data_IF_982489001491
#
_entry.id   IF_982489001491
#
_cell.length_a   1.000
_cell.length_b   1.000
_cell.length_c   1.000
_cell.angle_alpha   90.00
_cell.angle_beta   90.00
_cell.angle_gamma   90.00
#
_symmetry.space_group_name_H-M   'P 1'
#
loop_
_entity.id
_entity.type
_entity.pdbx_description
1 polymer ?
#
# COMPACT_ATOMS: atom_id res chain seq x y z
N UNK A 1 -6.06 -21.01 20.36
CA UNK A 1 -5.04 -20.38 20.26
C UNK A 1 -5.19 -20.26 21.75
N UNK A 2 -3.41 -20.80 21.73
CA UNK A 2 -3.04 -19.81 23.49
C UNK A 2 -1.72 -19.62 23.30
N UNK A 3 -1.40 -18.27 24.10
CA UNK A 3 0.24 -18.19 23.67
C UNK A 3 0.35 -18.57 25.30
N UNK A 4 1.58 -19.04 25.54
CA UNK A 4 2.45 -19.29 26.90
C UNK A 4 3.66 -19.09 26.70
N UNK A 5 3.99 -18.20 27.85
CA UNK A 5 5.51 -17.87 28.33
C UNK A 5 5.64 -18.53 29.82
N UNK A 6 6.62 -19.21 30.33
CA UNK A 6 7.08 -20.06 31.11
C UNK A 6 6.22 -19.38 32.51
N UNK A 7 5.02 -19.87 33.17
CA UNK A 7 4.75 -20.48 34.24
C UNK A 7 3.35 -20.45 34.59
N UNK A 8 2.95 -22.45 34.59
CA UNK A 8 1.89 -23.00 35.54
C UNK A 8 0.40 -22.76 35.32
N UNK A 9 -0.48 -23.80 35.18
CA UNK A 9 -1.57 -24.02 34.47
C UNK A 9 -2.03 -24.14 33.18
N UNK A 10 -1.86 -24.80 32.11
CA UNK A 10 -2.79 -24.84 31.04
C UNK A 10 -4.38 -24.73 30.94
N UNK A 11 -4.85 -24.34 29.98
CA UNK A 11 -6.18 -24.62 29.86
C UNK A 11 -6.59 -24.19 28.47
N UNK A 12 -6.74 -25.51 27.71
CA UNK A 12 -6.54 -25.61 26.28
C UNK A 12 -7.85 -24.80 25.81
N UNK A 13 -7.70 -24.50 24.23
CA UNK A 13 -8.80 -23.97 23.58
C UNK A 13 -9.10 -25.41 22.96
N UNK A 14 -10.19 -26.04 23.15
CA UNK A 14 -10.95 -27.16 22.35
C UNK A 14 -11.03 -26.29 20.66
N UNK A 15 -11.03 -26.69 19.57
CA UNK A 15 -11.40 -26.62 18.46
C UNK A 15 -11.74 -28.02 18.43
N UNK A 16 -12.98 -28.31 18.67
CA UNK A 16 -13.39 -30.12 18.33
C UNK A 16 -14.75 -29.67 19.55
N UNK A 17 -16.10 -29.31 18.45
CA UNK A 17 -16.91 -30.01 19.18
C UNK A 17 -18.38 -29.26 18.30
N UNK A 18 -18.48 -29.95 17.37
CA UNK A 18 -19.62 -29.65 16.45
C UNK A 18 -19.62 -30.53 15.14
N UNK A 19 -19.82 -32.18 16.14
CA UNK A 19 -20.93 -32.78 15.50
C UNK A 19 -21.36 -34.02 16.67
N UNK A 20 -21.89 -33.06 17.55
CA UNK A 20 -22.03 -33.95 18.78
C UNK A 20 -23.60 -33.68 19.32
N UNK A 21 -24.16 -33.29 18.20
CA UNK A 21 -26.07 -32.94 18.94
C UNK A 21 -26.80 -33.37 18.48
N UNK A 22 -26.52 -33.97 17.05
CA UNK A 22 -27.38 -34.80 16.31
C UNK A 22 -27.33 -36.30 16.39
N UNK A 23 -25.86 -37.08 16.55
CA UNK A 23 -26.12 -38.61 16.26
C UNK A 23 -24.59 -38.36 17.33
N UNK A 24 -24.45 -38.43 18.40
CA UNK A 24 -23.09 -38.69 19.53
C UNK A 24 -23.08 -40.11 19.33
N UNK A 25 -24.03 -41.24 19.71
CA UNK A 25 -23.86 -42.40 19.80
C UNK A 25 -23.65 -43.22 18.33
N UNK A 26 -23.68 -42.62 17.25
CA UNK A 26 -23.25 -43.02 15.81
C UNK A 26 -21.80 -42.73 15.85
N UNK A 27 -21.54 -41.63 15.99
CA UNK A 27 -20.25 -41.08 16.10
C UNK A 27 -19.19 -41.69 16.69
N UNK A 28 -19.04 -42.03 18.03
CA UNK A 28 -18.75 -42.58 19.28
C UNK A 28 -18.62 -44.52 18.72
N UNK A 29 -19.79 -45.07 18.32
CA UNK A 29 -19.78 -46.07 17.68
C UNK A 29 -18.61 -46.72 16.43
N UNK A 30 -19.21 -45.35 15.83
CA UNK A 30 -18.10 -45.49 13.95
C UNK A 30 -16.76 -44.85 14.43
N UNK A 31 -15.82 -44.01 15.78
CA UNK A 31 -14.69 -44.17 16.41
C UNK A 31 -14.74 -44.89 16.55
N UNK A 32 -15.36 -45.90 17.75
CA UNK A 32 -15.16 -47.21 18.54
C UNK A 32 -14.48 -48.30 17.79
N UNK A 33 -15.16 -48.16 16.61
CA UNK A 33 -15.28 -49.70 15.46
C UNK A 33 -13.69 -48.95 14.98
N UNK A 34 -13.53 -48.13 14.20
CA UNK A 34 -12.08 -48.04 13.31
C UNK A 34 -11.01 -48.02 14.69
N UNK A 35 -11.06 -47.40 15.93
CA UNK A 35 -10.03 -47.44 16.45
C UNK A 35 -9.98 -49.16 17.40
N UNK A 36 -11.08 -50.34 16.97
CA UNK A 36 -11.01 -51.68 16.97
C UNK A 36 -10.06 -51.97 15.60
N UNK A 37 -10.18 -51.53 14.19
CA UNK A 37 -9.65 -51.56 13.43
C UNK A 37 -10.93 -52.87 12.56
N UNK A 38 -12.10 -52.33 12.48
CA UNK A 38 -13.09 -52.61 11.75
C UNK A 38 -13.15 -51.82 10.26
N UNK A 39 -13.96 -52.23 9.58
CA UNK A 39 -14.16 -51.56 8.45
C UNK A 39 -15.55 -50.89 8.41
N UNK A 40 -15.34 -49.67 8.50
CA UNK A 40 -16.79 -48.64 8.04
C UNK A 40 -17.57 -49.02 7.35
N UNK A 41 -18.75 -48.58 6.93
CA UNK A 41 -19.40 -49.06 5.10
C UNK A 41 -19.73 -47.55 5.25
N UNK A 42 -19.00 -47.10 4.18
CA UNK A 42 -19.52 -45.43 3.70
C UNK A 42 -20.35 -45.39 2.66
N UNK A 43 -20.89 -46.66 2.50
CA UNK A 43 -22.42 -46.93 1.59
C UNK A 43 -23.61 -46.03 2.48
N UNK A 44 -23.50 -45.94 3.65
CA UNK A 44 -24.93 -45.46 4.34
C UNK A 44 -24.70 -44.20 4.88
N UNK A 45 -23.61 -43.43 4.20
CA UNK A 45 -24.11 -41.64 4.34
C UNK A 45 -25.18 -41.44 3.57
N UNK A 46 -26.07 -40.09 4.66
CA UNK A 46 -26.77 -39.27 4.49
C UNK A 46 -26.19 -38.09 4.06
N UNK A 47 -27.07 -37.24 2.90
CA UNK A 47 -27.17 -35.61 2.83
C UNK A 47 -26.45 -34.82 3.92
N UNK A 48 -26.57 -35.11 5.30
CA UNK A 48 -26.48 -34.67 6.12
C UNK A 48 -25.48 -34.91 6.66
N UNK A 49 -24.81 -36.38 6.17
CA UNK A 49 -23.03 -36.99 6.62
C UNK A 49 -22.34 -36.17 5.59
N UNK A 50 -23.00 -35.50 4.69
CA UNK A 50 -21.86 -34.71 3.36
C UNK A 50 -21.81 -33.43 4.31
N UNK A 51 -22.64 -32.76 4.93
CA UNK A 51 -22.41 -31.60 5.33
C UNK A 51 -21.70 -31.21 6.25
N UNK A 52 -21.70 -32.37 7.12
CA UNK A 52 -20.53 -32.62 8.82
C UNK A 52 -19.03 -33.44 7.78
N UNK A 53 -18.69 -34.15 6.54
CA UNK A 53 -17.83 -34.07 6.53
C UNK A 53 -17.28 -32.93 5.60
N UNK A 54 -17.99 -31.93 4.51
CA UNK A 54 -17.72 -30.61 4.23
C UNK A 54 -17.05 -29.99 5.41
N UNK A 55 -18.20 -29.41 6.48
CA UNK A 55 -17.53 -28.33 7.36
C UNK A 55 -16.32 -29.14 8.47
N UNK A 56 -16.26 -29.96 8.43
CA UNK A 56 -15.23 -30.54 9.24
C UNK A 56 -13.55 -30.56 8.52
N UNK A 57 -13.80 -30.56 7.21
CA UNK A 57 -12.89 -30.17 6.21
C UNK A 57 -12.37 -28.77 6.33
N UNK A 58 -13.27 -27.92 6.31
CA UNK A 58 -13.62 -26.48 6.06
C UNK A 58 -12.72 -26.06 7.73
N UNK A 59 -13.37 -26.78 8.47
CA UNK A 59 -12.38 -26.73 10.36
C UNK A 59 -10.83 -26.98 10.14
N UNK A 60 -11.12 -28.75 9.90
CA UNK A 60 -9.65 -29.20 10.37
C UNK A 60 -8.64 -29.19 9.65
N UNK A 61 -8.69 -28.39 8.11
CA UNK A 61 -7.86 -29.05 7.19
C UNK A 61 -7.52 -27.74 6.82
N UNK A 62 -8.78 -26.31 6.16
CA UNK A 62 -9.04 -25.42 5.32
C UNK A 62 -8.86 -24.31 6.29
N UNK A 63 -9.27 -24.43 7.82
CA UNK A 63 -9.16 -23.14 8.92
C UNK A 63 -8.02 -23.36 9.43
N UNK A 64 -7.37 -24.44 9.52
CA UNK A 64 -5.96 -24.44 10.48
C UNK A 64 -4.53 -23.92 9.20
N UNK A 65 -5.26 -24.38 8.05
CA UNK A 65 -4.11 -23.93 6.85
C UNK A 65 -4.40 -22.21 6.80
N UNK A 66 -5.31 -21.56 7.21
CA UNK A 66 -5.60 -20.47 7.02
C UNK A 66 -4.92 -19.61 8.00
N UNK A 67 -4.80 -20.53 8.78
CA UNK A 67 -4.68 -19.57 10.03
C UNK A 67 -3.01 -19.73 10.27
N UNK A 68 -2.45 -20.65 9.71
CA UNK A 68 -1.27 -21.27 9.46
C UNK A 68 -0.51 -19.84 8.76
N UNK A 69 -0.93 -19.80 7.41
CA UNK A 69 -0.69 -18.96 6.50
C UNK A 69 -1.00 -17.46 6.68
N UNK A 70 -1.66 -17.13 7.50
CA UNK A 70 -1.88 -15.10 8.32
C UNK A 70 -1.16 -15.08 9.02
N UNK A 71 -0.63 -15.58 10.07
CA UNK A 71 0.42 -15.89 10.88
C UNK A 71 1.72 -15.75 10.74
N UNK A 72 2.39 -16.64 9.33
CA UNK A 72 3.34 -16.62 8.94
C UNK A 72 4.63 -15.48 9.42
N UNK A 73 3.56 -14.48 8.64
CA UNK A 73 4.70 -13.18 8.74
C UNK A 73 5.31 -12.84 9.74
N UNK A 74 4.01 -12.46 11.06
CA UNK A 74 4.59 -12.47 12.29
C UNK A 74 5.58 -13.53 13.33
N UNK A 75 5.17 -14.68 12.93
CA UNK A 75 6.58 -15.86 13.55
C UNK A 75 7.73 -15.72 12.43
N UNK A 76 7.95 -15.09 12.27
CA UNK A 76 8.96 -14.79 11.11
C UNK A 76 9.98 -14.05 11.41
N UNK A 77 9.21 -13.22 12.72
CA UNK A 77 10.16 -11.79 13.18
C UNK A 77 10.16 -12.77 14.69
N UNK A 78 9.81 -13.24 15.37
CA UNK A 78 10.58 -14.49 16.26
C UNK A 78 11.91 -14.89 16.03
N UNK A 79 12.27 -14.86 17.31
CA UNK A 79 13.64 -15.45 17.10
C UNK A 79 13.98 -16.90 17.34
N UNK A 80 12.42 -17.89 17.51
CA UNK A 80 12.32 -19.00 17.81
C UNK A 80 10.78 -19.45 17.48
N UNK A 81 10.66 -19.52 16.19
CA UNK A 81 9.10 -19.49 15.79
C UNK A 81 8.62 -20.98 15.85
N UNK A 82 7.61 -21.31 16.49
CA UNK A 82 7.06 -22.87 16.34
C UNK A 82 5.61 -23.07 15.81
N UNK A 83 5.15 -23.52 15.02
CA UNK A 83 4.13 -24.16 14.72
C UNK A 83 3.68 -25.59 15.62
N UNK A 84 3.00 -25.65 16.43
CA UNK A 84 2.29 -27.33 16.16
C UNK A 84 0.99 -27.40 16.33
N UNK A 85 0.77 -28.42 15.00
CA UNK A 85 -0.48 -28.93 14.93
C UNK A 85 -0.44 -30.35 15.84
N UNK A 86 -1.73 -30.47 16.19
CA UNK A 86 -3.07 -31.68 16.89
C UNK A 86 -3.55 -32.30 15.85
N UNK A 87 -3.04 -33.26 15.97
CA UNK A 87 -3.98 -34.26 15.32
C UNK A 87 -4.42 -35.72 16.78
N UNK A 88 -6.00 -36.08 15.96
CA UNK A 88 -6.49 -37.23 16.52
C UNK A 88 -5.73 -38.43 15.70
N UNK A 89 -5.89 -39.40 16.63
CA UNK A 89 -5.17 -41.06 16.61
C UNK A 89 -5.98 -41.46 14.78
N UNK A 90 -7.57 -41.28 14.70
CA UNK A 90 -8.07 -41.31 13.51
C UNK A 90 -7.93 -40.45 12.27
N UNK A 91 -6.83 -40.02 12.48
CA UNK A 91 -6.01 -39.23 11.37
C UNK A 91 -5.38 -39.64 10.88
N UNK A 92 -4.70 -41.25 11.14
CA UNK A 92 -3.91 -41.81 10.61
C UNK A 92 -3.61 -42.07 8.75
N UNK A 93 -2.42 -42.19 8.27
CA UNK A 93 -2.35 -42.68 7.02
C UNK A 93 -2.91 -43.88 7.24
N UNK A 94 -2.63 -44.67 7.85
CA UNK A 94 -3.06 -46.32 8.14
C UNK A 94 -4.59 -46.51 7.96
N UNK A 95 -5.02 -45.58 8.64
CA UNK A 95 -6.94 -45.82 8.77
C UNK A 95 -7.69 -45.05 7.29
N UNK A 96 -6.62 -44.79 6.31
CA UNK A 96 -7.43 -44.78 5.12
C UNK A 96 -7.75 -45.53 4.76
N UNK A 97 -8.86 -45.53 3.56
CA UNK A 97 -8.72 -47.20 2.99
C UNK A 97 -9.22 -46.78 1.39
N UNK A 98 -9.10 -45.63 0.85
CA UNK A 98 -8.62 -45.05 -0.22
C UNK A 98 -7.14 -44.76 -0.30
N UNK A 99 -6.47 -46.25 -1.22
CA UNK A 99 -4.85 -46.05 -1.75
C UNK A 99 -4.26 -45.04 -2.32
N UNK A 100 -5.53 -44.02 -2.99
CA UNK A 100 -4.74 -43.36 -3.99
C UNK A 100 -4.63 -42.26 -3.03
N UNK A 101 -5.28 -41.51 -2.09
CA UNK A 101 -5.05 -40.81 -0.65
C UNK A 101 -3.66 -41.41 0.19
N UNK A 102 -3.75 -42.18 0.06
CA UNK A 102 -3.07 -43.38 1.26
C UNK A 102 -1.56 -42.48 -0.08
N UNK A 103 -1.34 -43.10 -0.93
CA UNK A 103 -0.58 -42.40 -1.98
C UNK A 103 0.21 -40.89 -2.13
N UNK A 104 -1.21 -39.94 -1.92
CA UNK A 104 -0.69 -38.82 -2.23
C UNK A 104 -0.53 -38.51 -0.77
N UNK A 105 -1.09 -38.89 0.32
CA UNK A 105 -1.16 -38.60 1.94
C UNK A 105 0.66 -39.10 2.42
N UNK A 106 0.81 -40.18 1.70
CA UNK A 106 2.45 -40.57 2.19
C UNK A 106 3.73 -40.44 1.41
N UNK A 107 3.44 -39.39 0.47
CA UNK A 107 4.32 -39.27 -0.38
C UNK A 107 5.32 -38.19 0.08
N UNK A 108 5.96 -38.38 0.82
CA UNK A 108 7.00 -37.62 1.70
C UNK A 108 8.25 -36.66 1.23
N UNK A 109 8.24 -37.24 -0.35
CA UNK A 109 8.90 -37.19 -1.46
C UNK A 109 8.85 -35.43 -1.91
N UNK A 110 7.60 -35.23 -1.97
CA UNK A 110 6.65 -33.93 -2.21
C UNK A 110 6.00 -33.28 -0.87
N UNK A 111 7.05 -33.50 0.22
CA UNK A 111 7.61 -32.19 1.00
C UNK A 111 8.66 -31.23 0.67
N UNK A 112 8.76 -30.34 0.40
CA UNK A 112 9.67 -29.85 -0.16
C UNK A 112 9.96 -28.61 1.42
N UNK A 113 10.75 -29.11 1.59
CA UNK A 113 11.30 -28.48 3.27
C UNK A 113 11.93 -27.51 2.76
N UNK A 114 11.31 -26.15 3.32
CA UNK A 114 12.22 -24.94 3.11
C UNK A 114 13.02 -24.64 4.14
N UNK A 115 13.97 -24.70 4.96
CA UNK A 115 14.58 -24.42 5.75
C UNK A 115 15.48 -22.62 5.57
N UNK A 116 14.60 -21.59 6.37
CA UNK A 116 15.42 -20.52 6.31
C UNK A 116 15.72 -20.16 7.91
N UNK A 117 17.03 -20.38 8.06
CA UNK A 117 17.34 -19.79 9.58
C UNK A 117 16.65 -20.45 10.58
N UNK A 118 16.52 -21.82 11.09
CA UNK A 118 16.08 -22.57 11.30
C UNK A 118 14.57 -22.77 11.69
N UNK A 119 13.87 -22.36 10.82
CA UNK A 119 12.29 -22.72 10.48
C UNK A 119 12.43 -24.21 9.66
N UNK A 120 11.61 -25.11 9.97
CA UNK A 120 11.23 -25.83 9.16
C UNK A 120 9.53 -25.41 8.25
N UNK A 121 9.73 -25.71 7.43
CA UNK A 121 8.19 -25.39 6.99
C UNK A 121 8.26 -26.29 5.45
N UNK A 122 7.00 -27.19 6.04
CA UNK A 122 6.46 -28.31 5.12
C UNK A 122 5.38 -28.24 4.29
N UNK A 123 5.69 -28.07 3.03
CA UNK A 123 4.81 -27.93 1.73
C UNK A 123 4.61 -28.80 0.79
N UNK A 124 3.38 -30.01 0.69
CA UNK A 124 3.00 -30.50 -0.24
C UNK A 124 3.17 -29.88 -1.69
N UNK A 125 4.07 -30.79 -2.56
CA UNK A 125 4.35 -30.58 -4.09
C UNK A 125 3.82 -30.48 -5.02
N UNK A 126 4.32 -29.70 -6.08
CA UNK A 126 3.80 -29.17 -7.62
C UNK A 126 3.28 -30.69 -8.49
N UNK A 127 1.99 -30.89 -8.60
CA UNK A 127 1.33 -31.11 -9.82
C UNK A 127 0.07 -30.34 -10.18
N UNK A 128 -0.23 -29.95 -11.11
CA UNK A 128 -1.53 -29.13 -11.40
C UNK A 128 -2.66 -30.03 -11.27
N UNK A 129 -3.44 -30.01 -10.77
CA UNK A 129 -5.06 -30.17 -10.94
C UNK A 129 -5.20 -29.53 -11.86
N UNK A 130 -6.18 -29.75 -13.53
CA UNK A 130 -6.57 -29.38 -14.26
C UNK A 130 -8.12 -29.46 -13.81
N UNK A 131 -8.20 -28.04 -13.38
CA UNK A 131 -9.79 -27.85 -13.17
C UNK A 131 -10.48 -27.84 -14.49
N UNK A 132 -11.53 -28.04 -14.79
CA UNK A 132 -11.94 -27.60 -16.03
C UNK A 132 -12.93 -26.71 -15.77
N UNK A 133 -12.92 -25.44 -16.35
CA UNK A 133 -13.18 -24.14 -16.54
C UNK A 133 -15.00 -24.21 -16.71
N UNK A 134 -15.77 -24.56 -15.60
CA UNK A 134 -17.48 -24.66 -15.94
C UNK A 134 -17.60 -24.39 -13.89
N UNK A 135 -16.74 -24.11 -13.16
CA UNK A 135 -17.93 -23.38 -11.76
C UNK A 135 -16.22 -22.62 -10.93
N UNK A 136 -16.41 -21.35 -11.09
CA UNK A 136 -15.23 -20.75 -10.98
C UNK A 136 -14.77 -20.77 -9.22
N UNK A 137 -13.47 -20.85 -9.19
CA UNK A 137 -13.20 -20.77 -7.79
C UNK A 137 -13.48 -19.83 -7.05
N UNK A 138 -13.84 -19.58 -5.94
CA UNK A 138 -14.13 -18.49 -5.23
C UNK A 138 -12.60 -17.43 -4.66
N UNK A 139 -11.89 -17.63 -5.64
CA UNK A 139 -10.81 -16.46 -5.32
C UNK A 139 -11.08 -15.22 -5.15
N UNK A 140 -11.75 -15.21 -3.63
CA UNK A 140 -11.98 -13.73 -3.04
C UNK A 140 -10.88 -12.94 -2.14
N UNK A 141 -9.58 -13.45 -2.50
CA UNK A 141 -8.61 -12.81 -2.37
C UNK A 141 -9.16 -11.13 -2.70
N UNK A 142 -9.33 -10.49 -1.31
CA UNK A 142 -9.83 -8.61 -1.78
C UNK A 142 -8.92 -8.21 -2.61
N UNK A 143 -8.94 -7.67 -3.89
CA UNK A 143 -8.43 -7.02 -4.68
C UNK A 143 -8.33 -5.47 -4.68
N UNK A 144 -7.24 -4.80 -4.21
CA UNK A 144 -6.70 -3.59 -3.58
C UNK A 144 -6.56 -2.82 -4.87
N UNK A 145 -7.13 -1.65 -5.01
CA UNK A 145 -7.17 -0.77 -6.76
C UNK A 145 -6.71 0.47 -5.87
N UNK A 146 -5.53 1.26 -6.41
CA UNK A 146 -4.72 2.07 -5.86
C UNK A 146 -5.09 3.45 -7.41
N UNK A 147 -5.07 4.26 -7.01
CA UNK A 147 -4.25 5.61 -7.82
C UNK A 147 -3.00 6.00 -7.84
N UNK A 148 -2.49 6.21 -8.83
CA UNK A 148 -0.88 7.20 -8.58
C UNK A 148 -0.99 8.16 -10.21
N UNK A 149 -1.10 9.24 -9.45
CA UNK A 149 -0.99 10.28 -10.01
C UNK A 149 0.64 10.71 -10.32
N UNK A 150 0.54 11.12 -11.60
CA UNK A 150 2.07 11.89 -12.74
C UNK A 150 2.83 10.62 -13.05
N UNK A 151 2.31 9.32 -13.08
CA UNK A 151 3.04 8.30 -12.74
C UNK A 151 3.71 7.63 -14.21
N UNK A 152 3.31 8.60 -15.40
CA UNK A 152 4.60 8.18 -16.41
C UNK A 152 5.84 8.14 -16.45
N UNK A 153 6.39 8.01 -15.79
CA UNK A 153 8.33 8.55 -15.43
C UNK A 153 8.37 8.65 -13.90
N UNK A 154 9.69 8.98 -13.77
CA UNK A 154 10.25 9.10 -12.53
C UNK A 154 9.21 8.33 -10.85
N UNK A 155 9.10 8.90 -9.52
CA UNK A 155 9.11 7.75 -9.07
C UNK A 155 7.65 7.50 -8.97
N UNK A 156 6.47 8.39 -9.61
CA UNK A 156 5.35 7.70 -9.62
C UNK A 156 4.80 6.13 -10.51
N UNK A 157 6.17 5.98 -11.54
CA UNK A 157 6.25 4.68 -12.27
C UNK A 157 6.76 4.26 -11.30
N UNK A 158 8.14 3.87 -10.64
CA UNK A 158 8.82 2.97 -9.06
C UNK A 158 7.36 2.83 -8.16
N UNK A 159 6.57 3.83 -8.24
CA UNK A 159 5.48 3.04 -7.17
C UNK A 159 4.72 2.44 -7.70
N UNK A 160 4.01 2.51 -9.21
CA UNK A 160 3.37 1.43 -9.92
C UNK A 160 3.70 0.07 -9.46
N UNK A 161 5.33 0.20 -10.26
CA UNK A 161 5.71 -1.02 -10.38
C UNK A 161 5.45 -1.82 -9.48
N UNK A 162 5.98 -1.12 -7.86
CA UNK A 162 6.10 -1.90 -6.85
C UNK A 162 4.49 -2.11 -6.19
N UNK A 163 3.93 -1.37 -6.14
CA UNK A 163 2.40 -1.57 -5.73
C UNK A 163 1.62 -2.87 -6.39
N UNK A 164 2.18 -3.21 -8.16
CA UNK A 164 1.70 -4.03 -8.70
C UNK A 164 2.30 -5.30 -8.45
N UNK A 165 3.78 -5.21 -8.50
CA UNK A 165 4.45 -6.71 -8.28
C UNK A 165 4.04 -7.18 -6.49
N UNK A 166 2.97 -6.32 -5.78
CA UNK A 166 2.79 -6.87 -4.43
C UNK A 166 1.11 -6.90 -4.82
N UNK A 167 0.69 -7.31 -6.26
CA UNK A 167 -1.08 -7.47 -6.25
C UNK A 167 -2.02 -6.80 -6.16
N UNK A 168 -1.28 -5.39 -6.11
CA UNK A 168 -2.27 -4.15 -6.05
C UNK A 168 -2.21 -3.79 -7.46
N UNK A 169 -4.01 -3.83 -8.14
CA UNK A 169 -4.30 -3.01 -9.28
C UNK A 169 -4.61 -1.19 -9.12
N UNK A 170 -3.55 -1.34 -10.25
CA UNK A 170 -3.01 -0.12 -10.25
C UNK A 170 -3.35 1.01 -11.39
N UNK A 171 -3.94 1.75 -11.03
CA UNK A 171 -4.42 2.93 -12.17
C UNK A 171 -3.25 3.76 -12.50
N UNK A 172 -2.47 3.57 -13.74
CA UNK A 172 -1.34 4.67 -13.78
C UNK A 172 -1.96 5.55 -14.59
N UNK A 173 -1.76 6.87 -13.86
CA UNK A 173 -1.77 7.80 -14.78
C UNK A 173 -1.05 9.33 -14.96
N UNK A 174 -1.77 9.69 -16.32
CA UNK A 174 -1.08 10.79 -16.64
C UNK A 174 -1.63 11.66 -17.66
N UNK A 175 -0.89 13.05 -17.74
CA UNK A 175 -1.62 14.24 -18.52
C UNK A 175 -1.68 14.20 -19.79
N UNK A 176 -0.44 13.23 -20.19
CA UNK A 176 -0.26 13.06 -21.69
C UNK A 176 -1.11 11.87 -22.32
N UNK A 177 -1.67 11.48 -22.58
CA UNK A 177 -1.95 10.26 -22.85
C UNK A 177 -1.20 9.04 -23.41
N UNK A 178 -0.11 9.80 -24.58
CA UNK A 178 0.94 9.19 -25.64
C UNK A 178 1.82 8.43 -24.34
N UNK A 179 2.17 9.10 -23.42
CA UNK A 179 3.18 8.94 -22.76
C UNK A 179 2.62 8.04 -21.36
N UNK A 180 1.19 7.83 -20.73
CA UNK A 180 1.19 7.21 -20.53
C UNK A 180 0.93 5.62 -20.78
N UNK A 181 0.64 5.31 -22.04
CA UNK A 181 0.28 4.50 -22.65
C UNK A 181 1.45 3.98 -22.67
N UNK A 182 2.72 4.43 -23.32
CA UNK A 182 3.85 4.08 -23.54
C UNK A 182 4.80 3.55 -21.99
N UNK A 183 4.42 3.86 -21.05
CA UNK A 183 4.27 3.79 -19.97
C UNK A 183 3.97 2.61 -18.96
N UNK A 184 2.34 2.05 -19.22
CA UNK A 184 1.70 0.97 -19.18
C UNK A 184 2.92 -0.27 -20.28
N UNK A 185 2.72 -0.39 -21.24
CA UNK A 185 3.65 -0.56 -22.07
C UNK A 185 5.50 -0.95 -21.55
N UNK A 186 6.00 -0.49 -21.12
CA UNK A 186 6.91 -0.18 -20.35
C UNK A 186 6.79 -1.72 -19.37
N UNK A 187 5.79 -1.36 -18.65
CA UNK A 187 5.72 -1.94 -17.25
C UNK A 187 4.75 -3.71 -17.39
N UNK A 188 4.02 -3.42 -18.96
CA UNK A 188 3.85 -4.93 -19.61
C UNK A 188 5.03 -5.95 -19.75
N UNK A 189 6.30 -5.57 -20.21
CA UNK A 189 7.46 -6.27 -20.77
C UNK A 189 8.02 -7.13 -19.10
N UNK A 190 7.38 -6.20 -18.06
CA UNK A 190 7.76 -6.68 -16.65
C UNK A 190 7.28 -7.82 -16.11
N UNK A 191 6.48 -8.15 -16.96
CA UNK A 191 4.92 -9.32 -15.92
C UNK A 191 3.98 -8.97 -15.72
N UNK A 192 3.75 -7.28 -15.60
CA UNK A 192 2.61 -6.65 -14.53
C UNK A 192 1.88 -6.09 -15.32
N UNK A 193 1.44 -6.98 -16.64
CA UNK A 193 -0.15 -6.26 -16.92
C UNK A 193 -1.40 -6.03 -17.10
N UNK A 194 -1.28 -7.54 -16.20
CA UNK A 194 -2.53 -7.56 -15.39
C UNK A 194 -2.61 -6.87 -13.95
N UNK A 195 -2.19 -6.36 -13.52
CA UNK A 195 -2.24 -5.51 -12.78
C UNK A 195 -2.31 -3.48 -12.87
N UNK A 196 -1.86 -3.58 -14.42
CA UNK A 196 -1.51 -1.99 -14.70
C UNK A 196 -2.52 -1.62 -16.10
N UNK A 197 -3.69 -0.73 -15.20
CA UNK A 197 -4.49 -0.09 -16.25
C UNK A 197 -4.30 1.56 -16.51
N UNK A 198 -4.38 1.97 -17.59
CA UNK A 198 -4.23 3.95 -17.60
C UNK A 198 -5.45 4.38 -17.82
N UNK A 199 -5.41 5.76 -17.32
CA UNK A 199 -6.23 6.64 -17.30
C UNK A 199 -5.74 7.68 -17.57
N UNK A 200 -5.91 8.71 -18.25
CA UNK A 200 -5.51 10.00 -18.29
C UNK A 200 -5.98 10.86 -17.39
N UNK A 201 -4.96 11.91 -16.71
CA UNK A 201 -5.14 12.48 -16.02
C UNK A 201 -4.57 14.10 -15.85
N UNK A 202 -4.91 15.19 -16.04
CA UNK A 202 -4.70 16.16 -15.11
C UNK A 202 -4.74 16.46 -14.03
N UNK A 203 -4.49 16.79 -12.95
CA UNK A 203 -4.93 17.71 -11.80
C UNK A 203 -5.00 18.64 -11.64
N UNK A 204 -4.70 19.45 -12.92
CA UNK A 204 -4.82 20.76 -12.96
C UNK A 204 -6.27 21.24 -13.33
N UNK A 205 -7.43 20.18 -13.64
CA UNK A 205 -8.14 20.13 -14.42
C UNK A 205 -9.23 19.36 -13.87
N UNK A 206 -10.41 20.14 -13.33
CA UNK A 206 -11.40 19.24 -12.59
C UNK A 206 -12.38 18.44 -13.31
N UNK A 207 -12.51 18.76 -14.28
CA UNK A 207 -12.95 17.44 -15.82
C UNK A 207 -12.31 16.60 -15.49
N UNK A 208 -10.79 16.62 -15.81
CA UNK A 208 -10.22 15.46 -15.76
C UNK A 208 -10.01 14.62 -14.47
N UNK A 209 -10.28 14.69 -13.51
CA UNK A 209 -10.41 14.94 -12.17
C UNK A 209 -11.60 13.48 -11.89
N UNK A 210 -12.73 14.63 -12.39
CA UNK A 210 -14.21 14.18 -12.28
C UNK A 210 -14.38 12.62 -13.60
N UNK A 211 -13.90 12.96 -14.20
CA UNK A 211 -13.81 11.48 -15.40
C UNK A 211 -12.89 10.42 -14.58
N UNK A 212 -12.44 10.79 -14.35
CA UNK A 212 -11.08 9.43 -13.42
C UNK A 212 -12.02 9.12 -12.14
N UNK A 213 -12.86 9.94 -11.66
CA UNK A 213 -13.39 9.15 -10.31
C UNK A 213 -14.75 8.65 -10.65
N UNK A 214 -15.20 9.13 -11.73
CA UNK A 214 -16.36 7.92 -12.71
C UNK A 214 -15.82 6.30 -12.97
N UNK A 215 -14.46 7.01 -13.62
CA UNK A 215 -14.18 5.42 -14.37
C UNK A 215 -13.98 4.59 -12.92
N UNK A 216 -13.16 5.09 -11.81
CA UNK A 216 -12.77 3.93 -10.69
C UNK A 216 -14.30 3.78 -10.16
N UNK A 217 -15.00 4.40 -10.20
CA UNK A 217 -16.40 4.24 -9.26
C UNK A 217 -16.82 3.19 -10.34
N UNK A 218 -17.03 3.09 -12.01
CA UNK A 218 -17.68 1.93 -12.56
C UNK A 218 -17.16 0.94 -12.60
N UNK A 219 -15.51 0.85 -13.08
CA UNK A 219 -14.76 -0.35 -12.74
C UNK A 219 -14.10 -0.75 -11.72
N UNK A 220 -14.50 -0.22 -10.83
CA UNK A 220 -13.95 -1.11 -9.56
C UNK A 220 -15.22 -0.96 -7.77
N UNK A 221 -16.37 -0.37 -8.06
CA UNK A 221 -17.25 0.18 -7.27
C UNK A 221 -16.33 1.10 -5.86
N UNK A 222 -14.71 0.76 -6.17
CA UNK A 222 -14.39 1.35 -4.59
C UNK A 222 -12.97 1.95 -4.82
N UNK A 223 -11.92 2.87 -4.36
CA UNK A 223 -10.62 2.83 -4.13
C UNK A 223 -9.89 2.34 -3.01
N UNK A 224 -9.08 1.59 -2.70
CA UNK A 224 -8.15 1.18 -1.90
C UNK A 224 -6.62 2.54 -1.41
N UNK A 225 -6.60 3.20 -2.27
CA UNK A 225 -5.27 3.57 -1.83
C UNK A 225 -4.76 4.55 -3.00
N UNK A 226 -5.22 5.92 -2.32
CA UNK A 226 -4.51 7.49 -3.43
C UNK A 226 -3.09 7.69 -3.50
N UNK A 227 -2.44 7.66 -4.67
CA UNK A 227 -0.82 8.54 -3.92
C UNK A 227 -0.96 9.99 -4.78
N UNK A 228 -1.06 10.84 -4.70
CA UNK A 228 -0.46 12.18 -4.78
C UNK A 228 0.80 12.40 -5.62
N UNK A 229 1.39 11.61 -6.27
CA UNK A 229 2.73 11.55 -6.28
C UNK A 229 3.04 13.05 -7.73
N UNK A 230 2.20 13.31 -8.44
CA UNK A 230 2.25 14.52 -9.58
C UNK A 230 3.09 15.54 -9.11
N UNK A 231 3.96 16.04 -9.39
CA UNK A 231 4.43 17.51 -8.69
C UNK A 231 5.39 17.89 -9.74
N UNK A 232 5.60 19.46 -10.00
CA UNK A 232 6.67 20.16 -10.80
C UNK A 232 7.36 20.79 -9.84
N UNK A 233 8.01 21.43 -10.37
CA UNK A 233 9.34 22.56 -9.61
C UNK A 233 8.62 23.72 -8.98
N UNK A 234 7.69 24.46 -10.28
CA UNK A 234 7.10 25.86 -10.31
C UNK A 234 8.35 26.92 -10.41
N UNK A 235 9.85 26.52 -11.22
CA UNK A 235 10.46 26.75 -11.55
C UNK A 235 11.30 26.33 -13.11
N UNK A 236 11.64 27.33 -13.87
CA UNK A 236 12.52 26.98 -14.96
C UNK A 236 14.07 26.88 -14.40
N UNK A 237 14.61 25.70 -14.07
CA UNK A 237 16.42 25.36 -14.43
C UNK A 237 17.29 25.81 -15.51
N UNK A 238 18.16 26.75 -15.41
CA UNK A 238 18.87 27.04 -16.67
C UNK A 238 19.84 25.67 -16.66
N UNK A 239 19.88 24.83 -17.86
CA UNK A 239 20.39 23.58 -17.88
C UNK A 239 22.04 23.82 -18.02
N UNK A 240 22.35 24.83 -18.27
CA UNK A 240 23.67 25.15 -18.97
C UNK A 240 24.54 25.65 -17.67
N UNK A 241 24.36 27.07 -16.81
CA UNK A 241 24.16 26.94 -15.29
C UNK A 241 24.36 25.73 -14.30
N UNK A 242 23.03 25.12 -14.17
CA UNK A 242 23.87 23.33 -13.77
C UNK A 242 24.61 22.83 -14.22
N UNK A 243 25.02 22.39 -15.35
CA UNK A 243 26.14 22.15 -15.38
C UNK A 243 27.42 22.76 -15.31
N UNK A 244 27.72 23.90 -15.50
CA UNK A 244 28.54 24.62 -14.97
C UNK A 244 28.65 24.81 -13.63
N UNK A 245 27.75 24.67 -12.97
CA UNK A 245 27.77 24.85 -11.09
C UNK A 245 28.12 23.05 -10.44
N UNK A 246 28.64 23.00 -9.17
CA UNK A 246 29.28 22.41 -8.91
C UNK A 246 27.50 21.32 -7.50
N UNK A 247 26.77 21.74 -8.47
CA UNK A 247 25.41 20.96 -8.40
C UNK A 247 25.54 19.53 -7.92
N UNK A 248 25.28 19.05 -7.13
CA UNK A 248 25.34 17.35 -6.44
C UNK A 248 26.05 16.95 -5.89
N UNK A 249 27.59 18.06 -6.06
CA UNK A 249 28.54 17.39 -5.29
C UNK A 249 28.57 17.73 -3.92
N UNK A 250 28.77 16.73 -2.89
CA UNK A 250 29.28 17.48 -1.16
C UNK A 250 29.67 18.60 -0.96
N UNK A 251 29.23 19.25 -0.31
CA UNK A 251 29.61 20.83 0.05
C UNK A 251 30.03 22.09 -1.15
N UNK A 252 29.11 21.99 -1.76
CA UNK A 252 29.20 22.89 -2.93
C UNK A 252 27.95 24.08 -2.79
N UNK A 253 28.79 25.06 -2.93
CA UNK A 253 28.15 26.33 -2.76
C UNK A 253 26.97 26.71 -3.91
N UNK A 254 25.96 26.99 -4.24
CA UNK A 254 25.57 26.78 -5.21
C UNK A 254 24.44 28.04 -5.25
N UNK A 255 24.70 28.94 -6.51
CA UNK A 255 23.86 30.33 -6.27
C UNK A 255 23.04 29.99 -7.23
N UNK A 256 21.78 29.58 -6.54
CA UNK A 256 20.10 29.26 -6.82
C UNK A 256 19.58 30.36 -7.68
N UNK A 257 20.03 31.44 -7.44
CA UNK A 257 19.57 32.85 -7.93
C UNK A 257 19.54 32.84 -9.30
N UNK A 258 21.09 32.63 -10.06
CA UNK A 258 21.41 32.18 -11.25
C UNK A 258 21.19 31.05 -12.35
N UNK A 259 20.64 29.76 -11.53
CA UNK A 259 20.67 29.17 -11.82
C UNK A 259 18.94 28.69 -11.87
N UNK A 260 17.63 29.40 -11.34
CA UNK A 260 16.70 29.25 -12.00
C UNK A 260 16.17 30.50 -12.00
N UNK A 261 15.22 30.32 -12.79
CA UNK A 261 14.07 31.53 -13.30
C UNK A 261 12.86 31.12 -12.50
N UNK A 262 12.23 31.89 -11.85
CA UNK A 262 11.58 32.02 -10.99
C UNK A 262 10.26 33.26 -11.77
N UNK A 263 9.16 32.91 -11.64
CA UNK A 263 7.91 34.00 -11.93
C UNK A 263 6.87 33.73 -10.98
N UNK A 264 5.92 34.92 -11.31
CA UNK A 264 4.66 34.42 -10.86
C UNK A 264 3.85 33.48 -11.60
N UNK A 265 3.58 33.70 -12.46
CA UNK A 265 2.59 32.41 -13.42
C UNK A 265 3.48 30.85 -13.01
N UNK A 266 4.90 30.86 -13.00
CA UNK A 266 5.52 29.54 -12.71
C UNK A 266 5.48 29.08 -11.16
N UNK A 267 5.35 29.93 -10.23
CA UNK A 267 4.90 30.05 -8.94
C UNK A 267 3.38 29.63 -8.96
N UNK A 268 2.39 30.16 -9.45
CA UNK A 268 0.58 29.80 -9.62
C UNK A 268 0.64 28.18 -10.24
N UNK A 269 1.22 28.08 -11.31
CA UNK A 269 1.16 26.31 -11.97
C UNK A 269 2.01 25.85 -10.91
N UNK A 270 2.74 25.95 -10.10
CA UNK A 270 3.64 25.01 -9.01
C UNK A 270 2.60 24.99 -7.90
N UNK A 271 1.85 25.85 -7.37
CA UNK A 271 0.43 25.45 -6.22
C UNK A 271 -0.56 25.17 -7.30
N UNK A 272 -0.81 25.41 -8.19
CA UNK A 272 -1.98 24.73 -8.73
C UNK A 272 -1.83 23.07 -9.17
N UNK A 273 -0.73 22.80 -9.36
CA UNK A 273 -0.66 21.27 -9.28
C UNK A 273 -0.25 20.25 -8.07
N UNK A 274 0.94 21.06 -7.34
CA UNK A 274 1.80 20.73 -6.31
C UNK A 274 0.83 20.68 -4.74
N UNK A 275 -0.22 21.50 -4.82
CA UNK A 275 -0.99 21.40 -3.61
C UNK A 275 -3.07 21.10 -3.76
N UNK A 276 -3.17 22.81 -4.95
CA UNK A 276 -4.76 22.33 -5.09
C UNK A 276 -4.93 21.17 -6.18
N UNK A 277 -4.09 20.50 -6.90
CA UNK A 277 -3.99 19.29 -7.45
C UNK A 277 -4.54 17.95 -6.76
N UNK A 278 -3.85 18.04 -5.66
CA UNK A 278 -3.71 17.18 -4.84
C UNK A 278 -4.70 17.05 -3.81
N UNK A 279 -5.64 18.08 -3.50
CA UNK A 279 -6.05 18.74 -2.31
C UNK A 279 -7.48 18.45 -3.33
N UNK A 280 -7.60 18.32 -4.71
CA UNK A 280 -9.29 17.97 -5.92
C UNK A 280 -9.05 16.48 -5.71
N UNK A 281 -7.90 15.88 -6.14
CA UNK A 281 -7.99 14.62 -5.85
C UNK A 281 -8.52 13.81 -4.92
N UNK A 282 -7.90 14.42 -3.48
CA UNK A 282 -8.91 13.73 -2.22
C UNK A 282 -10.02 13.89 -2.45
N UNK A 283 -10.50 15.78 -2.29
CA UNK A 283 -12.02 15.64 -2.47
C UNK A 283 -12.95 15.20 -3.43
N UNK A 284 -12.58 14.55 -4.70
CA UNK A 284 -13.30 13.86 -5.27
C UNK A 284 -13.14 12.77 -5.46
N UNK A 285 -11.91 12.17 -4.45
CA UNK A 285 -11.49 10.29 -4.45
C UNK A 285 -12.09 9.58 -2.69
N UNK A 286 -12.22 10.73 -2.16
CA UNK A 286 -12.36 9.79 -0.97
C UNK A 286 -13.84 9.59 -0.49
N UNK A 287 -14.60 10.11 -1.40
CA UNK A 287 -16.08 8.75 -0.92
C UNK A 287 -15.99 7.60 -1.77
N UNK A 288 -14.72 7.53 -2.61
CA UNK A 288 -14.73 6.23 -3.05
C UNK A 288 -13.82 5.04 -2.18
N UNK A 289 -12.75 5.73 -1.21
CA UNK A 289 -11.67 5.77 -0.36
C UNK A 289 -12.94 4.95 0.79
N UNK A 290 -13.37 5.68 0.96
CA UNK A 290 -14.49 5.59 2.55
C UNK A 290 -15.38 4.26 2.35
N UNK A 291 -15.37 3.40 1.11
CA UNK A 291 -16.10 2.02 0.82
C UNK A 291 -15.07 1.27 0.75
N UNK A 292 -13.64 1.34 0.95
CA UNK A 292 -12.72 0.49 1.45
C UNK A 292 -12.79 0.12 2.79
N UNK A 293 -12.19 -0.67 3.40
CA UNK A 293 -11.57 -1.62 4.77
C UNK A 293 -10.83 -1.25 5.21
N UNK A 294 -9.81 -0.90 4.57
CA UNK A 294 -8.70 -0.01 4.59
C UNK A 294 -8.03 0.77 3.87
N UNK A 295 -8.71 2.31 3.84
CA UNK A 295 -8.32 3.63 3.14
C UNK A 295 -6.83 4.01 3.02
N UNK A 296 -5.83 4.24 2.27
CA UNK A 296 -4.48 5.06 2.11
C UNK A 296 -4.58 6.36 1.18
N UNK A 297 -4.39 7.22 1.62
CA UNK A 297 -3.82 8.36 1.23
C UNK A 297 -2.27 8.51 1.37
N UNK A 298 -1.29 8.63 0.49
CA UNK A 298 -0.42 9.20 0.57
C UNK A 298 0.18 10.10 -0.32
N UNK A 299 0.61 11.31 0.64
CA UNK A 299 0.92 12.76 -0.25
C UNK A 299 2.38 12.28 -0.10
N UNK A 300 3.13 12.43 -1.77
CA UNK A 300 4.51 12.78 -1.89
C UNK A 300 5.12 14.12 -1.44
N UNK A 301 5.42 14.65 -0.85
CA UNK A 301 6.25 15.52 -0.25
C UNK A 301 7.73 15.86 -0.61
N UNK A 302 8.03 16.60 0.31
CA UNK A 302 9.82 17.07 0.36
C UNK A 302 10.53 17.18 1.41
N UNK A 303 11.38 17.01 1.94
CA UNK A 303 11.92 18.21 3.04
C UNK A 303 12.56 19.31 2.99
N UNK A 304 11.80 19.74 1.86
CA UNK A 304 11.68 21.45 1.65
C UNK A 304 10.85 21.70 2.15
N UNK A 305 9.46 21.01 2.02
CA UNK A 305 8.12 21.41 3.06
C UNK A 305 8.37 21.49 4.72
N UNK A 306 9.50 21.11 4.81
CA UNK A 306 9.94 21.56 6.91
C UNK A 306 9.51 23.02 7.37
N UNK A 307 9.04 22.99 8.14
CA UNK A 307 8.14 24.09 8.41
C UNK A 307 9.90 25.44 8.67
N UNK A 308 10.84 24.77 8.82
CA UNK A 308 12.23 25.25 8.96
C UNK A 308 12.80 25.95 7.88
N UNK A 309 12.00 25.67 6.48
CA UNK A 309 12.18 26.35 5.31
C UNK A 309 11.37 27.44 4.60
N UNK A 310 10.15 27.68 5.67
CA UNK A 310 9.48 28.72 5.47
C UNK A 310 9.52 29.62 6.40
N UNK A 311 10.59 31.01 5.89
CA UNK A 311 11.06 31.83 6.28
C UNK A 311 10.27 33.17 6.69
N UNK A 312 8.78 32.97 6.05
CA UNK A 312 8.02 34.04 6.88
C UNK A 312 7.26 33.53 7.94
N UNK A 313 7.48 34.58 8.89
CA UNK A 313 7.22 34.18 10.24
C UNK A 313 5.93 33.89 10.18
N UNK A 314 4.97 34.67 9.44
CA UNK A 314 3.80 34.73 9.68
C UNK A 314 3.13 33.30 9.04
N UNK A 315 3.50 32.71 7.94
CA UNK A 315 2.98 31.43 7.13
C UNK A 315 3.45 30.28 7.87
N UNK A 316 4.58 30.42 8.28
CA UNK A 316 5.25 29.83 9.48
C UNK A 316 4.45 28.87 10.81
N UNK A 317 3.76 30.03 11.25
CA UNK A 317 3.05 29.84 12.43
C UNK A 317 1.65 29.77 12.07
N UNK A 318 1.51 30.00 11.00
CA UNK A 318 -0.10 29.45 10.47
C UNK A 318 -0.18 27.88 10.18
N UNK A 319 0.92 27.63 9.28
CA UNK A 319 1.15 26.10 9.19
C UNK A 319 1.23 24.79 10.17
N UNK A 320 2.18 25.75 11.27
CA UNK A 320 2.50 25.04 12.24
C UNK A 320 1.72 25.02 13.63
N UNK A 321 0.49 25.60 13.63
CA UNK A 321 -0.50 25.48 14.65
C UNK A 321 -1.38 24.42 14.45
N UNK A 322 -1.43 23.52 14.25
CA UNK A 322 -2.39 22.38 14.53
C UNK A 322 -3.62 22.26 14.93
N UNK A 323 -3.54 23.15 15.73
CA UNK A 323 -5.15 22.75 16.91
C UNK A 323 -6.37 23.61 16.36
N UNK A 324 -5.59 24.84 15.49
CA UNK A 324 -6.70 25.97 14.40
C UNK A 324 -6.33 25.59 13.07
N UNK A 325 -5.31 24.95 12.20
CA UNK A 325 -5.33 24.70 11.06
C UNK A 325 -6.14 23.88 10.61
N UNK A 326 -6.51 24.73 9.47
CA UNK A 326 -7.95 24.52 8.47
C UNK A 326 -7.57 24.65 7.12
N UNK A 327 -8.40 24.35 5.96
CA UNK A 327 -7.72 24.72 4.46
C UNK A 327 -7.79 25.91 4.04
N UNK A 328 -8.92 26.37 5.02
CA UNK A 328 -9.13 28.23 4.48
C UNK A 328 -7.58 29.24 4.83
N UNK A 329 -7.17 28.71 6.35
CA UNK A 329 -6.23 29.25 6.45
C UNK A 329 -4.98 28.76 5.53
N UNK A 330 -4.81 27.55 5.25
CA UNK A 330 -3.64 27.18 4.42
C UNK A 330 -3.77 28.23 2.97
N UNK A 331 -4.91 27.72 1.89
CA UNK A 331 -5.11 28.54 1.02
C UNK A 331 -5.01 30.15 1.08
N UNK A 332 -5.01 31.21 2.79
CA UNK A 332 -4.85 32.36 2.44
C UNK A 332 -3.34 31.98 2.59
N UNK A 333 -2.68 31.69 3.50
CA UNK A 333 -1.45 31.56 3.09
C UNK A 333 -0.58 32.03 1.86
N UNK A 334 -1.36 31.13 1.09
CA UNK A 334 -0.70 30.61 -0.66
C UNK A 334 -1.35 31.74 -1.78
N UNK A 335 -2.39 32.14 -0.84
CA UNK A 335 -3.12 33.36 -1.55
C UNK A 335 -2.51 34.72 -1.25
N UNK A 336 -1.78 34.84 0.14
CA UNK A 336 -1.25 36.37 0.16
C UNK A 336 0.43 35.58 -0.27
N UNK A 337 0.65 34.73 -0.32
CA UNK A 337 2.73 34.69 -1.29
C UNK A 337 2.25 34.84 -2.89
N UNK A 338 1.21 34.52 -3.33
CA UNK A 338 1.13 35.01 -4.87
C UNK A 338 0.81 36.28 -5.01
N UNK A 339 -0.32 37.13 -3.79
CA UNK A 339 -0.15 38.83 -4.24
C UNK A 339 1.27 39.09 -3.93
N UNK A 340 1.96 38.62 -2.76
CA UNK A 340 3.14 39.31 -2.77
C UNK A 340 4.68 39.03 -3.65
N UNK A 341 4.56 37.93 -4.29
CA UNK A 341 4.72 37.77 -5.68
C UNK A 341 4.80 38.61 -6.49
N UNK A 342 3.47 39.05 -6.38
CA UNK A 342 3.03 39.73 -7.86
C UNK A 342 3.14 41.68 -7.35
N UNK A 343 3.59 41.66 -6.17
CA UNK A 343 3.82 43.40 -5.95
C UNK A 343 5.24 42.99 -6.13
N UNK A 344 6.16 42.04 -6.40
CA UNK A 344 7.77 42.41 -5.84
C UNK A 344 7.97 42.26 -4.38
N UNK A 345 7.41 42.15 -3.38
CA UNK A 345 7.68 41.79 -2.49
C UNK A 345 8.02 41.12 -1.25
N UNK A 346 8.33 39.90 -2.15
CA UNK A 346 8.71 38.26 -1.17
C UNK A 346 10.08 38.59 -0.81
N UNK A 347 10.73 38.91 -0.84
CA UNK A 347 12.01 39.30 -0.11
C UNK A 347 12.11 40.23 1.47
N UNK A 348 11.21 41.60 0.96
CA UNK A 348 10.73 42.43 1.97
C UNK A 348 10.10 41.71 2.46
N UNK A 349 8.95 40.49 2.50
CA UNK A 349 8.04 39.95 3.28
C UNK A 349 8.69 38.41 3.86
N UNK A 350 10.10 38.62 3.68
CA UNK A 350 10.38 37.27 4.16
C UNK A 350 10.28 35.99 3.63
N UNK A 351 9.53 36.14 2.84
CA UNK A 351 9.34 34.61 1.89
C UNK A 351 10.69 34.05 1.38
N UNK A 352 10.74 32.84 1.26
CA UNK A 352 12.09 31.93 0.99
C UNK A 352 12.20 32.42 -0.51
N UNK A 353 13.93 33.02 -0.75
CA UNK A 353 14.39 33.40 -2.17
C UNK A 353 14.37 32.62 -3.36
N UNK A 354 14.46 30.86 -2.63
CA UNK A 354 14.43 30.10 -3.85
C UNK A 354 13.67 29.04 -3.53
N UNK A 355 13.03 28.40 -4.88
CA UNK A 355 12.52 27.80 -5.07
C UNK A 355 11.25 27.91 -3.90
N UNK A 356 10.64 28.85 -3.80
CA UNK A 356 9.57 29.77 -2.83
C UNK A 356 8.01 28.93 -2.88
N UNK A 357 7.69 28.92 -4.20
CA UNK A 357 6.38 27.96 -4.96
C UNK A 357 6.47 27.05 -4.64
N UNK A 358 7.67 25.99 -4.56
CA UNK A 358 7.89 24.20 -4.13
C UNK A 358 8.10 24.60 -3.04
N UNK A 359 8.25 25.13 -2.09
CA UNK A 359 8.83 24.85 -0.42
C UNK A 359 7.22 25.34 0.11
N UNK A 360 6.58 26.27 -0.48
CA UNK A 360 4.97 26.90 0.26
C UNK A 360 4.28 25.79 0.03
N UNK A 361 4.08 25.07 -1.41
CA UNK A 361 3.28 23.81 -1.94
C UNK A 361 3.54 22.62 -1.60
N UNK A 362 5.21 21.74 -0.50
CA UNK A 362 4.79 21.46 0.27
C UNK A 362 4.86 21.53 1.32
N UNK A 363 5.19 22.47 1.94
CA UNK A 363 4.31 23.08 3.35
C UNK A 363 3.22 22.69 3.44
N UNK A 364 2.23 23.42 2.64
CA UNK A 364 0.50 23.60 2.67
C UNK A 364 0.78 21.83 2.35
N UNK A 365 1.04 21.20 1.25
CA UNK A 365 0.52 19.82 1.36
C UNK A 365 1.44 18.83 2.85
N UNK A 366 1.93 18.86 3.73
CA UNK A 366 2.33 18.59 5.15
C UNK A 366 0.96 18.83 5.32
N UNK A 367 0.49 20.57 5.75
CA UNK A 367 -0.04 21.10 6.65
C UNK A 367 -1.30 20.31 5.92
N UNK A 368 -2.06 19.95 4.77
CA UNK A 368 -3.23 19.26 4.32
C UNK A 368 -3.40 18.03 4.90
N UNK A 369 -2.05 17.31 4.68
CA UNK A 369 -2.40 15.65 5.41
C UNK A 369 -2.87 15.59 6.61
N UNK A 370 -2.02 16.73 7.92
CA UNK A 370 -2.99 16.58 8.70
C UNK A 370 -4.39 16.78 9.16
N UNK A 371 -4.72 17.79 8.17
CA UNK A 371 -6.15 18.22 8.60
C UNK A 371 -7.18 16.84 8.11
N UNK A 372 -6.66 16.51 6.82
CA UNK A 372 -7.42 15.12 6.26
C UNK A 372 -7.73 14.48 7.16
N UNK A 373 -5.84 14.48 7.91
CA UNK A 373 -5.98 13.08 9.35
C UNK A 373 -6.84 13.44 10.40
N UNK A 374 -6.87 14.59 10.79
CA UNK A 374 -8.37 14.98 11.33
C UNK A 374 -9.90 14.49 10.87
N UNK A 375 -9.95 15.34 10.14
CA UNK A 375 -10.92 15.11 9.35
C UNK A 375 -11.85 13.78 9.58
N UNK A 376 -10.37 13.05 8.92
CA UNK A 376 -11.03 11.40 8.02
C UNK A 376 -10.16 10.22 9.41
N UNK A 377 -10.73 10.21 10.39
CA UNK A 377 -9.74 9.06 11.28
C UNK A 377 -9.64 7.78 10.97
N UNK A 378 -10.82 7.43 9.87
CA UNK A 378 -11.20 6.10 9.57
C UNK A 378 -9.97 5.75 8.08
N UNK A 379 -9.38 6.82 7.86
CA UNK A 379 -8.29 6.66 6.49
C UNK A 379 -7.34 7.47 7.35
N UNK A 380 -5.67 6.21 6.67
CA UNK A 380 -4.46 6.25 7.29
C UNK A 380 -4.01 7.26 6.03
N UNK A 381 -3.41 8.87 6.34
CA UNK A 381 -3.15 9.62 5.53
C UNK A 381 -2.35 10.29 5.86
N UNK A 382 -0.83 10.19 5.08
CA UNK A 382 0.17 10.31 5.51
C UNK A 382 1.00 11.20 4.02
N UNK A 383 2.18 11.62 4.69
CA UNK A 383 3.06 12.40 3.42
C UNK A 383 4.37 12.03 3.61
N UNK A 384 5.11 12.08 2.86
CA UNK A 384 6.73 11.47 2.03
C UNK A 384 7.38 12.27 1.57
N UNK A 385 8.64 12.48 1.95
CA UNK A 385 9.75 12.99 0.94
C UNK A 385 10.46 11.84 1.00
N UNK A 386 10.23 11.62 -0.50
CA UNK A 386 11.32 10.29 -1.17
C UNK A 386 13.09 10.16 -1.12
N UNK A 387 13.17 10.97 -0.52
CA UNK A 387 14.45 11.53 -0.99
C UNK A 387 14.78 12.73 -2.12
N UNK A 388 16.65 12.20 -2.48
CA UNK A 388 17.02 12.88 -3.58
C UNK A 388 17.14 11.64 -4.77
N UNK A 389 15.90 11.97 -5.21
CA UNK A 389 15.88 10.88 -6.78
C UNK A 389 16.77 11.32 -8.07
N UNK A 390 17.06 10.52 -8.42
CA UNK A 390 17.53 10.83 -10.22
C UNK A 390 16.58 10.87 -10.63
N UNK A 391 16.17 11.79 -10.67
CA UNK A 391 14.72 12.08 -12.37
C UNK A 391 14.87 13.60 -13.08
N UNK A 392 13.91 13.32 -13.76
CA UNK A 392 13.95 14.91 -14.84
C UNK A 392 13.52 15.79 -13.69
N UNK A 393 12.83 15.92 -12.25
CA UNK A 393 12.48 17.19 -12.03
C UNK A 393 14.35 17.42 -11.36
N UNK A 394 15.00 17.08 -11.22
CA UNK A 394 16.75 16.74 -10.88
C UNK A 394 17.27 16.80 -12.01
N UNK A 395 17.32 17.21 -13.31
CA UNK A 395 18.00 16.98 -14.46
C UNK A 395 19.06 15.30 -13.89
N UNK A 396 18.39 14.04 -13.06
CA UNK A 396 18.54 13.01 -13.05
C UNK A 396 20.03 13.00 -11.75
N UNK A 397 20.53 14.41 -11.66
CA UNK A 397 21.28 14.43 -10.60
C UNK A 397 20.36 14.04 -8.94
N UNK A 398 20.78 12.83 -8.06
CA UNK A 398 19.92 12.41 -6.99
C UNK A 398 21.04 11.68 -6.36
N UNK A 399 20.78 11.28 -5.17
CA UNK A 399 22.16 10.19 -4.56
C UNK A 399 20.93 8.80 -4.87
N UNK A 400 19.62 8.54 -4.90
CA UNK A 400 18.96 7.48 -4.89
C UNK A 400 18.43 7.05 -6.31
N UNK A 401 18.10 6.42 -6.73
CA UNK A 401 17.23 5.34 -7.90
C UNK A 401 16.14 5.75 -7.71
N UNK A 402 14.98 6.10 -8.74
CA UNK A 402 13.72 5.68 -8.79
C UNK A 402 13.30 4.61 -7.88
N UNK A 403 13.44 3.30 -7.96
CA UNK A 403 12.94 2.21 -6.72
C UNK A 403 13.29 2.73 -5.91
N UNK A 404 14.66 2.88 -5.16
CA UNK A 404 14.84 3.32 -3.91
C UNK A 404 13.54 4.79 -3.32
N UNK A 405 13.70 5.73 -4.27
CA UNK A 405 12.83 6.87 -3.85
C UNK A 405 11.66 6.46 -4.53
N UNK A 406 10.78 5.36 -4.29
CA UNK A 406 9.40 4.68 -4.55
C UNK A 406 9.43 4.07 -3.27
N UNK A 407 10.20 3.71 -2.13
CA UNK A 407 9.96 2.54 -1.54
C UNK A 407 8.97 3.10 -0.29
N UNK A 408 9.57 4.44 0.05
CA UNK A 408 8.66 4.87 0.98
C UNK A 408 7.50 5.22 0.58
N UNK A 409 7.10 5.93 -0.19
CA UNK A 409 5.25 5.98 -0.83
C UNK A 409 4.81 5.13 -0.82
N UNK A 410 5.55 3.79 -1.06
CA UNK A 410 4.54 2.26 -1.37
C UNK A 410 4.50 1.69 0.46
N UNK A 411 5.88 1.51 1.09
CA UNK A 411 5.22 1.09 2.40
C UNK A 411 4.40 2.35 3.07
N UNK A 412 4.06 3.27 2.93
CA UNK A 412 3.05 4.05 3.42
C UNK A 412 1.47 3.48 2.51
N UNK A 413 1.98 3.14 1.53
CA UNK A 413 0.11 2.85 0.55
C UNK A 413 0.15 1.67 0.99
N UNK A 414 0.84 0.75 1.65
CA UNK A 414 0.23 -0.90 2.45
C UNK A 414 0.82 -0.95 3.67
N UNK A 415 0.35 -0.01 4.57
CA UNK A 415 0.49 -0.16 5.85
C UNK A 415 -0.54 -0.98 6.21
N UNK A 416 -0.56 -1.17 7.68
CA UNK A 416 -1.74 -2.28 8.08
C UNK A 416 -2.94 -1.21 8.47
N UNK A 417 -4.37 -1.92 8.69
CA UNK A 417 -5.63 -1.24 9.10
C UNK A 417 -4.96 -0.92 10.75
N UNK A 418 -5.74 0.78 10.74
CA UNK A 418 -4.97 1.37 12.04
C UNK A 418 -3.37 1.99 12.10
N UNK A 419 -2.95 1.89 10.90
CA UNK A 419 -1.51 2.33 10.97
C UNK A 419 -1.70 3.67 11.92
N UNK A 420 -0.81 4.67 12.19
CA UNK A 420 -0.31 5.92 12.65
C UNK A 420 -0.87 6.58 11.05
N UNK A 421 -1.51 7.91 11.12
CA UNK A 421 -2.48 8.74 10.28
C UNK A 421 -1.83 10.12 10.63
N UNK A 422 -1.06 11.18 9.80
CA UNK A 422 -1.10 12.43 10.08
C UNK A 422 0.09 12.96 10.20
N UNK A 423 1.14 12.21 9.71
CA UNK A 423 3.05 11.79 10.14
C UNK A 423 3.25 12.25 8.72
N UNK A 424 4.18 13.07 8.81
CA UNK A 424 5.39 12.85 7.50
C UNK A 424 6.56 12.51 7.45
N UNK A 425 7.02 11.23 6.48
CA UNK A 425 8.01 10.45 6.37
C UNK A 425 9.36 11.33 5.83
N UNK A 426 10.93 10.90 5.97
CA UNK A 426 11.93 11.21 5.04
C UNK A 426 11.76 9.72 4.68
N UNK A 427 11.99 9.51 3.52
CA UNK A 427 11.81 7.87 3.40
C UNK A 427 11.45 6.87 3.80
N UNK A 428 12.08 6.18 4.75
CA UNK A 428 11.22 5.07 5.73
C UNK A 428 10.66 5.64 7.37
N UNK A 429 11.83 6.92 7.55
CA UNK A 429 11.39 7.36 9.27
C UNK A 429 10.55 8.29 8.80
N UNK A 430 10.05 8.40 10.32
CA UNK A 430 9.28 9.40 10.98
C UNK A 430 10.03 10.90 10.82
N UNK A 431 9.31 11.90 10.95
CA UNK A 431 10.17 12.98 11.18
C UNK A 431 9.07 14.13 11.06
N UNK A 432 9.08 15.23 12.31
CA UNK A 432 8.83 16.56 12.08
C UNK A 432 8.89 16.99 11.05
N UNK A 433 7.47 18.32 10.87
CA UNK A 433 6.71 18.64 10.07
C UNK A 433 7.51 20.41 9.00
#
# INVERSE_FOLDING_TARGET
MIFISPNHHLQVNNAGILAAETDRDAFTAAASKIHAGEQFNWSALTTETYELAEEGLKTNYFGAKMMCETFIPLLQLSDSPRIVSVSASIGKLQNLSNEWAKSILSDAENLTEERVDDVCICYWGKQSLRITPESQPYESAFKMYAVVTGANKGIGLGICKQLASKGVTVVLTARDEKRGIEAVEKLRESGLSDFILFHQLDVADPASIASLADFIKSQFGKLDILVNNAGIRGAIADDDAIKASDFGKPGAQVNWTQMLTQTHELAEEGLKTNYYGAKRMCEALIPLLQLSDSPRIVNVSSSAGKLEYVSNEWAKAVLGDVGNLTEERVDEVLSQYLQDYKEGSLETKGWPAYLSAYKLSKAAMNAYTRILAKKYPGICINCVCPGYVKTDINYYSGILSVEEGAEGPVRLALLPHGSPSGFFFEQLEEEEF
#
